data_IF_168160805710
#
_entry.id   IF_168160805710
#
_cell.length_a   1.000
_cell.length_b   1.000
_cell.length_c   1.000
_cell.angle_alpha   90.00
_cell.angle_beta   90.00
_cell.angle_gamma   90.00
#
_symmetry.space_group_name_H-M   'P 1'
#
loop_
_entity.id
_entity.type
_entity.pdbx_description
1 polymer ?
#
# COMPACT_ATOMS: atom_id res chain seq x y z
N UNK A 1 36.65 -3.52 -9.35
CA UNK A 1 36.99 -2.94 -8.01
C UNK A 1 36.31 -1.82 -8.54
N UNK A 2 35.34 -1.17 -8.01
CA UNK A 2 34.47 -0.09 -8.26
C UNK A 2 34.65 1.27 -7.08
N UNK A 3 35.73 1.78 -7.99
CA UNK A 3 36.32 3.60 -7.30
C UNK A 3 35.21 3.82 -6.80
N UNK A 4 34.76 4.23 -5.21
CA UNK A 4 33.79 4.77 -4.67
C UNK A 4 34.18 6.66 -5.16
N UNK A 5 33.80 7.41 -5.60
CA UNK A 5 34.37 8.85 -5.11
C UNK A 5 34.26 9.76 -3.90
N UNK A 6 35.43 9.85 -3.44
CA UNK A 6 35.63 10.64 -2.71
C UNK A 6 36.05 11.75 -2.34
N UNK A 7 35.00 13.07 -2.19
CA UNK A 7 35.03 14.48 -2.15
C UNK A 7 36.16 14.82 -0.85
N UNK A 8 37.33 15.38 -0.81
CA UNK A 8 38.23 15.66 -0.19
C UNK A 8 38.48 17.21 -0.27
N UNK A 9 38.66 18.27 0.03
CA UNK A 9 39.14 19.48 0.15
C UNK A 9 40.44 19.60 -0.28
N UNK A 10 41.36 19.87 -1.60
CA UNK A 10 42.36 19.71 -0.99
C UNK A 10 42.70 21.49 -0.58
N UNK A 11 43.96 21.61 -0.17
CA UNK A 11 44.42 22.76 0.55
C UNK A 11 44.62 23.81 -0.35
N UNK A 12 44.45 24.31 -1.52
CA UNK A 12 44.86 24.91 -2.62
C UNK A 12 43.59 25.31 -3.43
N UNK A 13 42.45 25.14 -2.86
CA UNK A 13 41.25 25.82 -3.27
C UNK A 13 40.93 25.00 -4.72
N UNK A 14 40.81 24.52 -4.70
CA UNK A 14 39.95 24.01 -6.58
C UNK A 14 38.73 23.77 -6.48
N UNK A 15 38.29 23.80 -7.75
CA UNK A 15 36.45 23.03 -7.92
C UNK A 15 36.80 21.76 -8.56
N UNK A 16 36.47 20.83 -8.03
CA UNK A 16 36.63 19.40 -8.71
C UNK A 16 34.78 19.49 -9.11
N UNK A 17 34.70 19.24 -10.45
CA UNK A 17 33.89 18.46 -11.17
C UNK A 17 33.42 17.19 -11.88
N UNK A 18 32.40 16.76 -12.20
CA UNK A 18 32.30 15.01 -12.70
C UNK A 18 31.38 15.66 -13.62
N UNK A 19 31.59 15.59 -15.03
CA UNK A 19 30.97 15.42 -16.13
C UNK A 19 29.80 14.63 -16.45
N UNK A 20 30.15 13.32 -15.40
CA UNK A 20 29.27 12.07 -15.55
C UNK A 20 28.09 11.99 -14.52
N UNK A 21 26.73 11.94 -14.95
CA UNK A 21 25.49 11.95 -14.65
C UNK A 21 24.95 10.44 -14.68
N UNK A 22 24.43 9.73 -13.80
CA UNK A 22 23.65 8.52 -13.85
C UNK A 22 22.75 8.75 -15.07
N UNK A 23 22.55 7.66 -15.86
CA UNK A 23 21.50 7.66 -16.75
C UNK A 23 19.94 7.25 -16.78
N UNK A 24 20.23 6.95 -14.96
CA UNK A 24 18.27 7.01 -14.44
C UNK A 24 18.66 7.43 -13.09
N UNK A 25 17.70 7.82 -12.30
CA UNK A 25 17.08 8.29 -10.95
C UNK A 25 17.35 7.19 -9.92
N UNK A 26 18.51 7.15 -8.81
CA UNK A 26 17.98 5.88 -8.08
C UNK A 26 16.68 6.05 -7.20
N UNK A 27 16.06 5.32 -7.25
CA UNK A 27 14.98 5.23 -6.03
C UNK A 27 15.13 4.57 -4.83
N UNK A 28 14.60 5.00 -3.92
CA UNK A 28 14.93 4.91 -2.68
C UNK A 28 13.53 3.22 -2.60
N UNK A 29 13.80 2.34 -1.91
CA UNK A 29 13.34 1.05 -1.74
C UNK A 29 11.71 1.89 -1.12
N UNK A 30 10.71 1.76 -1.25
CA UNK A 30 9.47 2.21 -0.46
C UNK A 30 9.05 0.66 0.38
N UNK A 31 8.70 1.17 1.75
CA UNK A 31 7.76 -0.32 2.06
C UNK A 31 6.38 -0.29 1.78
N UNK A 32 6.22 -1.15 1.46
CA UNK A 32 4.53 -1.83 1.35
C UNK A 32 4.09 -1.82 2.27
N UNK A 33 2.81 -1.32 1.68
CA UNK A 33 1.42 -1.06 2.82
C UNK A 33 1.70 -2.80 3.84
N UNK A 34 1.78 -2.08 5.11
CA UNK A 34 1.65 -3.08 6.28
C UNK A 34 -0.30 -4.22 5.43
N UNK A 35 0.31 -5.31 5.62
CA UNK A 35 -1.21 -6.23 5.71
C UNK A 35 -1.70 -6.39 4.69
N UNK A 36 -1.37 -5.60 3.66
CA UNK A 36 -1.84 -5.48 2.08
C UNK A 36 -2.21 -7.02 1.67
N UNK A 37 -1.01 -7.78 2.11
CA UNK A 37 -0.60 -9.16 1.57
C UNK A 37 -1.32 -9.97 2.37
N UNK A 38 -2.01 -9.88 3.23
CA UNK A 38 -3.04 -10.40 4.34
C UNK A 38 -4.31 -10.18 4.70
N UNK A 39 -4.75 -9.78 3.41
CA UNK A 39 -6.03 -9.44 3.61
C UNK A 39 -6.48 -9.67 2.03
N UNK A 40 -7.93 -10.19 2.14
CA UNK A 40 -8.60 -10.33 0.74
C UNK A 40 -9.39 -8.48 0.61
N UNK A 41 -9.58 -8.53 -0.62
CA UNK A 41 -9.63 -7.45 -1.14
C UNK A 41 -11.72 -7.83 -1.40
N UNK A 42 -13.01 -6.91 -0.65
CA UNK A 42 -14.32 -7.28 -1.16
C UNK A 42 -14.90 -6.17 -1.79
N UNK A 43 -15.28 -6.15 -2.95
CA UNK A 43 -15.87 -5.44 -3.73
C UNK A 43 -17.23 -4.91 -2.99
N UNK A 44 -17.64 -3.53 -2.67
CA UNK A 44 -18.31 -2.88 -2.03
C UNK A 44 -19.51 -2.03 -3.03
N UNK A 45 -19.63 -3.07 -4.39
CA UNK A 45 -20.38 -2.79 -5.42
C UNK A 45 -21.24 -1.38 -5.10
N UNK A 46 -21.56 -0.53 -5.84
CA UNK A 46 -22.73 0.58 -5.71
C UNK A 46 -22.43 1.70 -4.58
N UNK A 47 -21.35 1.79 -3.50
CA UNK A 47 -20.82 2.15 -2.47
C UNK A 47 -19.82 3.82 -3.04
N UNK A 48 -20.30 4.51 -2.55
CA UNK A 48 -19.69 5.81 -2.92
C UNK A 48 -18.45 6.66 -1.67
N UNK A 49 -17.77 7.11 -2.31
CA UNK A 49 -16.99 7.97 -0.82
C UNK A 49 -17.65 8.37 0.35
N UNK A 50 -17.43 7.83 1.66
CA UNK A 50 -17.76 8.37 2.75
C UNK A 50 -19.26 7.29 3.29
N UNK A 51 -19.39 6.48 2.39
CA UNK A 51 -20.80 5.51 2.51
C UNK A 51 -20.04 4.57 3.43
N UNK A 52 -21.09 3.79 4.42
CA UNK A 52 -21.19 2.82 4.89
C UNK A 52 -21.41 1.52 4.72
N UNK A 53 -20.29 0.35 4.31
CA UNK A 53 -20.40 -0.91 3.92
C UNK A 53 -20.63 -1.26 5.37
N UNK A 54 -21.76 -2.36 5.25
CA UNK A 54 -22.08 -3.14 6.68
C UNK A 54 -21.76 -4.57 6.29
N UNK A 55 -21.06 -5.60 7.02
CA UNK A 55 -21.29 -7.17 6.61
C UNK A 55 -21.62 -7.99 8.13
N UNK A 56 -22.16 -8.91 7.50
CA UNK A 56 -22.84 -9.92 8.60
C UNK A 56 -21.57 -11.03 9.18
N UNK A 57 -21.84 -10.80 10.45
CA UNK A 57 -21.01 -12.14 11.37
C UNK A 57 -21.98 -12.76 11.98
N UNK A 58 -21.75 -14.33 11.20
CA UNK A 58 -22.28 -15.23 11.94
C UNK A 58 -21.73 -16.02 12.83
N UNK A 59 -22.14 -16.25 14.06
CA UNK A 59 -21.36 -17.07 15.25
C UNK A 59 -21.68 -18.08 14.88
N UNK A 60 -20.66 -18.64 15.55
CA UNK A 60 -21.11 -20.15 15.96
C UNK A 60 -22.44 -20.75 16.70
N UNK A 61 -22.50 -21.83 16.76
CA UNK A 61 -24.05 -22.53 17.54
C UNK A 61 -23.80 -22.07 18.93
N UNK A 62 -24.26 -21.48 19.85
CA UNK A 62 -24.36 -20.93 21.44
C UNK A 62 -23.84 -22.17 22.22
N UNK A 63 -24.31 -23.47 21.20
CA UNK A 63 -23.76 -24.80 22.39
C UNK A 63 -23.57 -26.31 21.66
N UNK A 64 -22.31 -26.60 21.61
CA UNK A 64 -22.55 -28.28 20.92
C UNK A 64 -23.24 -28.54 21.18
N UNK A 65 -23.81 -29.65 19.88
CA UNK A 65 -24.10 -30.99 20.22
C UNK A 65 -23.79 -31.96 21.12
N UNK A 66 -24.43 -32.65 21.89
CA UNK A 66 -23.78 -33.94 22.21
C UNK A 66 -24.29 -35.70 21.99
N UNK A 67 -23.86 -36.14 22.85
CA UNK A 67 -24.65 -37.73 22.19
C UNK A 67 -26.25 -37.74 22.55
N UNK A 68 -26.57 -38.53 21.81
CA UNK A 68 -28.41 -38.63 21.69
C UNK A 68 -28.32 -40.24 21.84
N UNK A 69 -29.32 -40.34 23.10
CA UNK A 69 -29.96 -41.81 23.14
C UNK A 69 -30.97 -41.46 22.27
N UNK A 70 -31.68 -42.89 21.47
CA UNK A 70 -32.49 -43.73 20.97
C UNK A 70 -33.67 -42.55 21.46
N UNK A 71 -34.31 -42.55 20.48
CA UNK A 71 -36.25 -41.60 20.86
C UNK A 71 -35.78 -39.97 21.60
N UNK A 72 -34.64 -39.51 21.96
CA UNK A 72 -34.09 -38.18 22.25
C UNK A 72 -34.67 -37.03 21.34
N UNK A 73 -35.14 -36.29 21.44
CA UNK A 73 -35.88 -35.06 20.56
C UNK A 73 -34.36 -34.52 20.23
N UNK A 74 -33.83 -34.06 19.36
CA UNK A 74 -32.77 -33.32 18.72
C UNK A 74 -32.77 -31.57 19.56
N UNK A 75 -32.08 -31.44 20.44
CA UNK A 75 -32.15 -29.84 20.83
C UNK A 75 -31.24 -28.89 20.01
N UNK A 76 -32.55 -27.99 19.28
CA UNK A 76 -32.39 -26.76 18.73
C UNK A 76 -31.78 -25.59 19.43
N UNK A 77 -30.48 -25.53 18.69
CA UNK A 77 -30.03 -23.46 19.41
C UNK A 77 -30.06 -22.88 18.30
N UNK A 78 -29.56 -21.79 19.17
CA UNK A 78 -29.72 -20.13 18.39
C UNK A 78 -28.19 -20.19 18.17
N UNK A 79 -28.39 -18.88 16.78
CA UNK A 79 -27.13 -18.36 16.86
C UNK A 79 -27.25 -17.23 16.75
N UNK A 80 -25.69 -15.99 16.81
CA UNK A 80 -26.12 -14.94 17.33
C UNK A 80 -25.50 -14.18 15.63
N UNK A 81 -26.25 -13.27 14.96
CA UNK A 81 -25.66 -12.54 13.87
C UNK A 81 -25.32 -11.21 14.22
N UNK A 82 -24.08 -10.92 14.17
CA UNK A 82 -23.56 -9.16 14.14
C UNK A 82 -23.34 -8.44 13.32
N UNK A 83 -23.35 -7.40 13.04
CA UNK A 83 -23.07 -6.70 12.19
C UNK A 83 -21.24 -6.36 12.03
N UNK A 84 -20.67 -5.58 10.98
CA UNK A 84 -19.60 -4.77 11.11
C UNK A 84 -19.66 -3.97 10.40
N UNK A 85 -18.94 -3.02 10.46
CA UNK A 85 -19.01 -1.84 9.95
C UNK A 85 -17.76 -1.44 8.82
N UNK A 86 -17.77 -0.79 7.81
CA UNK A 86 -16.69 -0.22 6.99
C UNK A 86 -16.70 0.74 6.92
N UNK A 87 -15.68 2.23 6.85
CA UNK A 87 -16.42 3.55 5.80
C UNK A 87 -15.18 3.60 4.77
N UNK A 88 -15.30 3.98 3.64
CA UNK A 88 -14.54 4.14 2.40
C UNK A 88 -14.36 5.64 2.47
N UNK A 89 -13.15 5.61 2.51
CA UNK A 89 -12.28 6.62 2.28
C UNK A 89 -11.44 6.91 1.36
N UNK A 90 -11.27 8.09 0.80
CA UNK A 90 -9.80 8.15 -0.24
C UNK A 90 -8.65 8.63 -0.37
N UNK A 91 -7.84 8.33 -0.49
CA UNK A 91 -6.62 8.66 0.15
C UNK A 91 -6.00 9.15 -1.55
N UNK A 92 -5.62 10.85 -1.20
CA UNK A 92 -5.22 11.77 -2.50
C UNK A 92 -3.56 11.94 -2.54
N UNK A 93 -2.71 11.88 -3.09
CA UNK A 93 -1.09 12.53 -2.79
C UNK A 93 -1.04 13.36 -4.47
N UNK A 94 -0.70 14.43 -4.00
CA UNK A 94 -0.08 15.81 -5.57
C UNK A 94 1.12 15.56 -5.65
N UNK A 95 1.57 15.26 -6.34
CA UNK A 95 3.08 15.51 -6.80
C UNK A 95 2.58 16.83 -7.62
N UNK A 96 3.75 18.00 -7.35
CA UNK A 96 3.57 19.47 -8.16
C UNK A 96 5.31 19.49 -8.97
N UNK A 97 5.05 19.26 -10.26
CA UNK A 97 6.73 19.31 -11.23
C UNK A 97 6.36 20.77 -11.71
N UNK A 98 7.19 21.41 -11.70
CA UNK A 98 7.31 22.83 -12.37
C UNK A 98 7.61 22.24 -13.51
N UNK A 99 6.99 23.09 -14.62
CA UNK A 99 7.04 23.46 -16.46
C UNK A 99 8.33 23.16 -16.77
N UNK A 100 9.33 24.23 -16.12
CA UNK A 100 10.86 24.73 -16.51
C UNK A 100 11.84 23.22 -16.35
N UNK A 101 11.48 22.80 -15.42
CA UNK A 101 12.46 21.68 -14.87
C UNK A 101 12.24 20.32 -15.84
N UNK A 102 10.87 20.03 -15.98
CA UNK A 102 10.50 18.90 -17.53
C UNK A 102 11.36 19.52 -18.60
N UNK A 103 11.18 20.71 -18.82
CA UNK A 103 11.43 21.26 -20.02
C UNK A 103 13.20 21.14 -20.45
N UNK A 104 13.88 21.46 -19.36
CA UNK A 104 15.23 21.09 -19.23
C UNK A 104 15.79 19.60 -18.92
N UNK A 105 14.82 19.14 -18.50
CA UNK A 105 15.49 17.32 -18.19
C UNK A 105 15.46 16.77 -19.91
N UNK A 106 14.31 17.53 -20.41
CA UNK A 106 13.60 16.67 -21.74
C UNK A 106 14.44 17.13 -22.93
N UNK A 107 15.28 18.42 -22.96
CA UNK A 107 16.46 19.02 -23.84
C UNK A 107 17.54 17.96 -23.58
N UNK A 108 17.99 17.41 -22.36
CA UNK A 108 19.50 17.08 -21.76
C UNK A 108 18.59 15.58 -22.45
N UNK A 109 18.01 15.02 -22.17
CA UNK A 109 17.82 13.16 -22.57
C UNK A 109 17.68 13.48 -24.10
N UNK A 110 17.63 14.36 -24.99
CA UNK A 110 16.96 14.75 -26.63
C UNK A 110 18.51 14.96 -26.68
N UNK A 111 19.50 15.50 -26.08
CA UNK A 111 21.12 15.57 -26.33
C UNK A 111 21.86 14.43 -26.45
N UNK A 112 21.63 13.66 -25.31
CA UNK A 112 22.08 12.13 -25.11
C UNK A 112 21.70 11.31 -26.13
N UNK A 113 20.99 10.99 -26.80
CA UNK A 113 20.58 10.17 -27.78
C UNK A 113 20.72 10.37 -29.36
#
# INVERSE_FOLDING_TARGET
MASQQLWVTDSLGGYLSNNRLSRQLRYAAQPLMVFRDHCDIEDAAGKNRGDIVYFDKISNISTAGGTLSETATIPRRNFTVKKGSLQLVEYGNKKVAVRRLLLEALKLLRLIR
#
